data_IF_872682029498
#
_entry.id   IF_872682029498
#
_cell.length_a   1.000
_cell.length_b   1.000
_cell.length_c   1.000
_cell.angle_alpha   90.00
_cell.angle_beta   90.00
_cell.angle_gamma   90.00
#
_symmetry.space_group_name_H-M   'P 1'
#
loop_
_entity.id
_entity.type
_entity.pdbx_description
1 polymer ?
#
# COMPACT_ATOMS: atom_id res chain seq x y z
N UNK A 1 -26.83 14.65 4.08
CA UNK A 1 -25.31 13.57 2.82
C UNK A 1 -26.11 13.93 1.55
N UNK A 2 -25.34 14.27 0.86
CA UNK A 2 -25.85 14.40 -0.24
C UNK A 2 -25.30 13.01 -1.19
N UNK A 3 -25.93 12.51 -2.41
CA UNK A 3 -25.90 11.33 -2.80
C UNK A 3 -24.41 10.24 -3.03
N UNK A 4 -23.26 11.44 -3.40
CA UNK A 4 -22.03 11.58 -4.00
C UNK A 4 -21.25 11.32 -2.32
N UNK A 5 -21.84 11.66 -1.71
CA UNK A 5 -21.21 11.35 -0.43
C UNK A 5 -21.30 9.54 0.40
N UNK A 6 -22.78 9.34 -0.14
CA UNK A 6 -23.27 8.16 0.36
C UNK A 6 -22.38 7.10 -0.37
N UNK A 7 -21.90 7.29 -1.52
CA UNK A 7 -21.24 6.66 -2.45
C UNK A 7 -19.83 6.59 -1.77
N UNK A 8 -19.79 7.74 -1.54
CA UNK A 8 -18.15 7.47 -1.21
C UNK A 8 -17.81 6.72 0.43
N UNK A 9 -19.10 6.73 1.22
CA UNK A 9 -19.04 5.79 2.78
C UNK A 9 -19.47 4.50 2.08
N UNK A 10 -20.34 4.10 1.04
CA UNK A 10 -20.23 2.58 0.25
C UNK A 10 -19.08 2.24 -0.08
N UNK A 11 -18.10 3.00 -0.25
CA UNK A 11 -16.67 2.21 -0.91
C UNK A 11 -15.73 2.17 0.35
N UNK A 12 -16.04 2.61 1.42
CA UNK A 12 -15.12 2.69 2.13
C UNK A 12 -15.83 1.37 3.31
N UNK A 13 -17.21 1.66 3.56
CA UNK A 13 -17.84 0.22 4.06
C UNK A 13 -17.02 -0.83 3.26
N UNK A 14 -16.89 -1.42 2.17
CA UNK A 14 -17.01 -2.34 1.34
C UNK A 14 -15.26 -3.04 1.55
N UNK A 15 -14.15 -1.67 2.24
CA UNK A 15 -12.88 -1.93 2.85
C UNK A 15 -12.58 -2.00 4.58
N UNK A 16 -13.93 -1.60 5.18
CA UNK A 16 -13.74 -1.76 6.35
C UNK A 16 -13.40 -2.55 7.35
N UNK A 17 -13.51 -4.42 6.95
CA UNK A 17 -12.63 -5.52 7.03
C UNK A 17 -10.96 -4.70 7.13
N UNK A 18 -10.56 -4.47 6.04
CA UNK A 18 -8.95 -4.28 6.22
C UNK A 18 -8.66 -3.01 7.05
N UNK A 19 -9.60 -1.45 7.16
CA UNK A 19 -9.58 -0.79 8.13
C UNK A 19 -9.74 -1.05 9.52
N UNK A 20 -10.44 -2.40 9.64
CA UNK A 20 -9.93 -2.70 11.35
C UNK A 20 -8.83 -3.74 11.74
N UNK A 21 -8.55 -5.00 10.39
CA UNK A 21 -7.36 -5.32 10.83
C UNK A 21 -5.95 -4.32 11.28
N UNK A 22 -5.78 -2.61 10.38
CA UNK A 22 -5.02 -2.24 10.44
C UNK A 22 -4.74 -1.60 11.70
N UNK A 23 -6.03 -1.56 12.18
CA UNK A 23 -6.59 -0.74 13.65
C UNK A 23 -6.15 -1.90 15.09
N UNK A 24 -6.17 -3.04 14.80
CA UNK A 24 -6.15 -4.23 15.21
C UNK A 24 -4.44 -4.39 15.87
N UNK A 25 -3.94 -4.71 14.59
CA UNK A 25 -2.14 -4.58 14.36
C UNK A 25 -1.24 -3.33 15.07
N UNK A 26 -2.15 -2.10 14.87
CA UNK A 26 -1.33 -1.03 15.74
C UNK A 26 -1.36 -1.13 17.48
N UNK A 27 -3.14 -1.89 17.83
CA UNK A 27 -3.20 -1.83 19.38
C UNK A 27 -2.52 -2.83 19.81
N UNK A 28 -2.39 -4.27 18.85
CA UNK A 28 -1.21 -5.33 19.70
C UNK A 28 -0.18 -4.64 19.33
N UNK A 29 0.42 -3.98 18.22
CA UNK A 29 1.56 -3.56 18.67
C UNK A 29 2.24 -2.76 20.11
N UNK A 30 0.94 -1.72 20.15
CA UNK A 30 1.40 -0.77 21.53
C UNK A 30 1.13 -1.89 22.62
N UNK A 31 0.39 -2.73 22.43
CA UNK A 31 0.46 -3.92 23.76
C UNK A 31 1.66 -4.37 24.13
N UNK A 32 2.29 -4.91 22.72
CA UNK A 32 3.62 -5.44 23.11
C UNK A 32 5.08 -4.80 23.61
N UNK A 33 4.60 -3.30 23.03
CA UNK A 33 5.51 -2.16 23.74
C UNK A 33 5.56 -2.03 24.88
N UNK A 34 4.73 -1.90 25.48
CA UNK A 34 4.21 -1.83 26.69
C UNK A 34 4.41 -3.02 27.73
N UNK A 35 4.28 -4.22 26.93
CA UNK A 35 4.73 -5.59 27.79
C UNK A 35 6.32 -6.11 28.34
N UNK A 36 6.53 -5.48 29.55
CA UNK A 36 7.62 -5.63 29.93
C UNK A 36 8.58 -7.49 30.03
N UNK A 37 7.53 -7.61 29.89
CA UNK A 37 7.89 -9.32 30.18
C UNK A 37 7.69 -10.14 28.53
N UNK A 38 7.39 -9.26 27.82
CA UNK A 38 7.73 -9.80 26.48
C UNK A 38 9.28 -9.49 26.29
N UNK A 39 9.77 -10.57 25.49
CA UNK A 39 10.99 -11.03 25.04
C UNK A 39 11.11 -9.87 23.82
N UNK A 40 11.08 -8.70 24.23
CA UNK A 40 11.62 -7.61 23.24
C UNK A 40 13.09 -7.51 22.20
N UNK A 41 13.25 -8.73 21.68
CA UNK A 41 14.67 -9.07 20.86
C UNK A 41 14.64 -9.12 19.64
N UNK A 42 13.71 -8.47 18.84
CA UNK A 42 13.35 -8.28 17.78
C UNK A 42 14.48 -6.92 16.97
N UNK A 43 15.32 -7.25 16.13
CA UNK A 43 16.10 -6.19 15.22
C UNK A 43 15.28 -5.58 14.63
N UNK A 44 14.96 -4.49 13.97
CA UNK A 44 13.84 -3.65 13.46
C UNK A 44 14.25 -4.23 11.47
N UNK A 45 13.08 -4.09 11.29
CA UNK A 45 13.60 -4.79 9.80
C UNK A 45 14.48 -3.95 8.67
N UNK A 46 14.04 -2.66 8.91
CA UNK A 46 15.37 -1.84 8.40
C UNK A 46 16.76 -2.37 8.86
N UNK A 47 16.99 -2.02 9.76
CA UNK A 47 17.97 -2.69 10.40
C UNK A 47 18.94 -4.14 9.88
N UNK A 48 18.11 -5.09 10.12
CA UNK A 48 18.37 -6.52 9.51
C UNK A 48 18.25 -6.25 8.04
N UNK A 49 17.57 -5.79 7.36
CA UNK A 49 17.59 -5.35 6.21
C UNK A 49 18.68 -4.80 5.20
N UNK A 50 19.16 -3.85 5.88
CA UNK A 50 20.68 -2.98 5.66
C UNK A 50 21.66 -4.06 6.08
N UNK A 51 21.89 -4.91 6.95
CA UNK A 51 22.57 -5.80 7.48
C UNK A 51 23.12 -7.48 6.14
N UNK A 52 21.63 -7.61 5.89
CA UNK A 52 21.83 -8.86 4.76
C UNK A 52 22.00 -8.69 3.53
N UNK A 53 21.47 -7.30 3.05
CA UNK A 53 21.45 -6.42 1.78
C UNK A 53 22.36 -7.28 1.03
N UNK A 54 23.64 -6.91 1.64
CA UNK A 54 25.26 -7.35 0.92
C UNK A 54 25.19 -8.78 0.40
N UNK A 55 25.52 -9.44 2.07
CA UNK A 55 25.15 -10.78 1.25
C UNK A 55 24.43 -11.50 0.54
N UNK A 56 23.05 -11.06 0.62
CA UNK A 56 21.86 -11.40 -0.69
C UNK A 56 22.22 -10.88 -1.64
N UNK A 57 22.72 -9.96 -2.23
CA UNK A 57 23.20 -9.29 -3.11
C UNK A 57 24.32 -10.28 -3.74
N UNK A 58 25.48 -10.70 -2.90
CA UNK A 58 26.65 -11.54 -3.31
C UNK A 58 26.31 -13.08 -4.09
N UNK A 59 25.32 -13.28 -3.22
CA UNK A 59 24.98 -14.48 -2.94
C UNK A 59 24.00 -15.04 -4.76
N UNK A 60 23.45 -13.78 -4.90
CA UNK A 60 22.76 -13.40 -6.26
C UNK A 60 23.58 -13.70 -7.39
N UNK A 61 24.67 -13.05 -7.08
CA UNK A 61 26.11 -12.75 -8.27
C UNK A 61 26.76 -14.33 -8.67
N UNK A 62 27.08 -14.33 -7.37
CA UNK A 62 27.71 -16.32 -7.48
C UNK A 62 27.18 -17.18 -8.37
N UNK A 63 25.35 -17.63 -7.74
CA UNK A 63 24.60 -18.27 -8.31
C UNK A 63 24.65 -17.55 -9.70
N UNK A 64 24.04 -16.76 -10.12
CA UNK A 64 24.12 -16.26 -11.43
C UNK A 64 24.86 -16.09 -12.36
N UNK A 65 25.99 -15.19 -12.14
CA UNK A 65 27.16 -14.80 -12.77
C UNK A 65 27.05 -13.84 -13.46
N UNK A 66 25.95 -12.80 -13.08
CA UNK A 66 25.31 -11.73 -13.47
C UNK A 66 25.79 -10.58 -12.07
N UNK A 67 26.49 -9.62 -12.74
CA UNK A 67 26.61 -8.58 -11.14
C UNK A 67 25.31 -8.07 -10.91
N UNK A 68 25.12 -7.69 -10.25
CA UNK A 68 23.68 -7.26 -9.70
C UNK A 68 24.12 -5.10 -9.83
N UNK A 69 22.92 -4.33 -10.20
CA UNK A 69 23.15 -3.29 -10.30
C UNK A 69 23.25 -2.44 -8.64
N UNK A 70 24.37 -1.49 -8.75
CA UNK A 70 25.01 -1.05 -7.46
C UNK A 70 24.04 0.17 -7.24
N UNK A 71 22.72 0.44 -7.82
CA UNK A 71 21.52 1.46 -7.73
C UNK A 71 20.72 0.30 -6.95
N UNK A 72 20.35 -0.52 -6.50
CA UNK A 72 19.30 -1.47 -5.98
C UNK A 72 19.09 -0.61 -4.76
N UNK A 73 18.10 -0.36 -4.10
CA UNK A 73 17.40 0.16 -2.84
C UNK A 73 16.32 -0.87 -2.05
N UNK A 74 16.60 -0.62 -0.70
CA UNK A 74 15.62 -1.50 0.11
C UNK A 74 14.45 -0.27 0.13
N UNK A 75 13.22 -0.15 -0.23
CA UNK A 75 12.12 1.41 0.26
C UNK A 75 11.47 0.56 1.86
N UNK A 76 11.22 1.30 2.71
CA UNK A 76 10.36 0.52 3.66
C UNK A 76 8.95 1.95 3.40
N UNK A 77 7.98 1.66 2.49
CA UNK A 77 7.11 2.61 2.31
C UNK A 77 5.65 2.97 3.72
N UNK A 78 5.46 3.70 4.05
CA UNK A 78 4.57 3.60 4.96
C UNK A 78 3.13 3.00 4.45
N UNK A 79 1.80 2.76 5.56
CA UNK A 79 1.00 2.10 4.89
C UNK A 79 0.21 2.67 3.94
N UNK A 80 0.07 4.05 4.00
CA UNK A 80 -0.29 5.37 3.30
C UNK A 80 0.76 5.01 1.52
N UNK A 81 2.08 5.12 1.23
CA UNK A 81 2.84 5.22 0.32
C UNK A 81 2.27 3.70 -0.26
N UNK A 82 2.20 2.49 0.71
CA UNK A 82 2.16 1.09 -0.30
C UNK A 82 0.93 1.04 -0.59
N UNK A 83 -0.39 1.40 -0.17
CA UNK A 83 -1.72 1.22 -1.07
C UNK A 83 -1.52 2.45 -2.22
N UNK A 84 -0.71 3.61 -2.20
CA UNK A 84 -0.88 4.23 -3.40
C UNK A 84 0.26 3.14 -4.37
N UNK A 85 1.49 2.52 -4.21
CA UNK A 85 1.77 1.69 -4.72
C UNK A 85 1.21 0.43 -5.64
N UNK A 86 0.13 0.06 -5.26
CA UNK A 86 -1.07 -0.33 -5.47
C UNK A 86 -1.93 -0.02 -6.74
N UNK A 87 -1.89 1.36 -6.23
CA UNK A 87 -2.79 2.51 -7.32
C UNK A 87 -2.29 2.71 -9.08
N UNK A 88 -0.60 2.54 -8.73
CA UNK A 88 0.48 2.09 -10.02
C UNK A 88 0.17 1.54 -10.90
N UNK A 89 -0.27 0.33 -10.33
CA UNK A 89 -0.82 -0.97 -10.46
C UNK A 89 -1.96 -0.82 -11.82
N UNK A 90 -2.95 0.00 -11.33
CA UNK A 90 -3.78 -0.04 -11.94
C UNK A 90 -3.56 0.68 -13.65
N UNK A 91 -4.04 -0.16 -14.42
CA UNK A 91 -4.46 0.20 -16.05
C UNK A 91 -5.28 0.89 -16.27
N UNK A 92 -4.31 2.64 -16.18
CA UNK A 92 -4.83 4.21 -16.70
C UNK A 92 -4.73 4.57 -17.80
N UNK A 93 -5.45 4.91 -18.50
CA UNK A 93 -4.63 6.47 -19.98
C UNK A 93 -4.19 7.13 -19.09
N UNK A 94 -2.71 7.53 -20.30
CA UNK A 94 -2.68 9.13 -19.64
C UNK A 94 -2.97 9.90 -18.73
N UNK A 95 -5.01 9.86 -19.61
CA UNK A 95 -5.26 11.09 -19.26
C UNK A 95 -6.44 10.60 -17.61
N UNK A 96 -6.19 9.20 -17.36
CA UNK A 96 -6.82 9.29 -16.14
C UNK A 96 -6.02 8.76 -14.98
N UNK A 97 -4.42 8.56 -15.11
CA UNK A 97 -3.79 8.64 -14.57
C UNK A 97 -3.77 9.15 -12.71
N UNK A 98 -3.64 10.69 -13.38
CA UNK A 98 -4.17 11.49 -12.23
C UNK A 98 -5.39 11.68 -11.56
N UNK A 99 -6.27 10.95 -12.03
CA UNK A 99 -7.63 10.44 -10.84
C UNK A 99 -7.44 9.54 -10.48
N UNK A 100 -7.01 8.35 -10.75
CA UNK A 100 -6.54 7.15 -10.48
C UNK A 100 -5.44 7.24 -8.68
N UNK A 101 -4.97 8.55 -9.32
CA UNK A 101 -3.81 9.06 -7.73
C UNK A 101 -4.55 9.91 -6.99
N UNK A 102 -5.27 10.55 -7.52
CA UNK A 102 -6.12 11.25 -6.26
C UNK A 102 -7.25 10.24 -5.68
N UNK A 103 -8.20 9.33 -6.38
CA UNK A 103 -9.08 8.25 -5.96
C UNK A 103 -7.83 7.30 -4.69
N UNK A 104 -7.12 6.75 -5.16
CA UNK A 104 -6.48 5.92 -4.12
C UNK A 104 -5.99 6.65 -3.14
N UNK A 105 -5.25 8.14 -2.59
CA UNK A 105 -5.06 8.98 -1.78
C UNK A 105 -6.00 8.80 -1.14
N UNK A 106 -7.55 9.39 -1.89
CA UNK A 106 -8.33 9.40 -0.63
C UNK A 106 -8.83 8.65 -0.11
N UNK A 107 -9.21 7.51 -0.61
CA UNK A 107 -9.09 6.40 -0.38
C UNK A 107 -8.10 5.27 1.01
N UNK A 108 -7.30 5.81 0.73
CA UNK A 108 -6.02 5.34 1.60
C UNK A 108 -5.90 6.39 3.12
N UNK A 109 -6.45 7.32 2.65
CA UNK A 109 -6.73 8.30 3.97
C UNK A 109 -8.53 8.43 4.64
N UNK A 110 -8.74 7.89 3.98
CA UNK A 110 -10.22 7.37 4.54
C UNK A 110 -10.96 8.71 4.10
N UNK A 111 -10.61 9.80 3.06
CA UNK A 111 -11.39 11.14 3.04
C UNK A 111 -12.40 11.12 2.21
N UNK A 112 -13.94 10.49 2.94
CA UNK A 112 -15.14 10.83 2.02
C UNK A 112 -14.96 11.65 1.40
N UNK A 113 -15.10 13.34 2.28
CA UNK A 113 -15.37 14.69 1.11
C UNK A 113 -14.49 14.71 -0.47
N UNK A 114 -13.27 14.26 -0.14
CA UNK A 114 -12.40 14.29 -1.52
C UNK A 114 -12.77 13.12 -2.53
N UNK A 115 -13.33 11.93 -1.77
CA UNK A 115 -13.76 10.79 -2.85
C UNK A 115 -15.15 11.13 -3.13
N UNK A 116 -16.05 12.01 -2.58
CA UNK A 116 -17.30 12.63 -3.20
C UNK A 116 -16.93 13.61 -4.12
N UNK A 117 -16.07 14.58 -4.02
CA UNK A 117 -15.60 15.66 -4.97
C UNK A 117 -15.07 14.89 -6.76
N UNK A 118 -14.61 14.29 -6.32
CA UNK A 118 -14.07 13.13 -7.34
C UNK A 118 -15.13 12.51 -8.44
N UNK A 119 -15.83 11.68 -7.74
CA UNK A 119 -17.35 11.51 -7.88
C UNK A 119 -17.81 12.18 -8.26
N UNK A 120 -18.62 13.47 -8.27
CA UNK A 120 -18.70 14.55 -8.83
C UNK A 120 -18.19 15.01 -10.46
N UNK A 121 -16.93 15.54 -9.73
CA UNK A 121 -15.67 15.72 -10.98
C UNK A 121 -16.05 14.68 -12.45
N UNK A 122 -15.98 13.11 -11.86
CA UNK A 122 -16.29 12.44 -13.10
C UNK A 122 -16.52 10.89 -12.39
N UNK A 123 -17.55 10.89 -12.88
CA UNK A 123 -18.73 9.91 -12.10
C UNK A 123 -18.30 8.40 -12.96
N UNK A 124 -18.10 8.33 -14.16
CA UNK A 124 -17.41 7.50 -15.12
C UNK A 124 -16.05 6.53 -14.61
N UNK A 125 -15.31 7.88 -14.40
CA UNK A 125 -14.04 6.93 -14.26
C UNK A 125 -13.91 6.73 -12.52
N UNK A 126 -15.02 7.38 -11.44
CA UNK A 126 -15.28 6.32 -10.61
C UNK A 126 -15.74 5.54 -10.55
N UNK A 127 -16.56 5.08 -11.24
CA UNK A 127 -17.42 3.84 -11.38
C UNK A 127 -16.81 2.65 -11.60
N UNK A 128 -15.64 2.94 -12.99
CA UNK A 128 -14.49 2.38 -13.11
C UNK A 128 -13.46 1.76 -12.04
N UNK A 129 -12.67 2.90 -11.51
CA UNK A 129 -11.20 2.87 -10.66
C UNK A 129 -11.61 2.87 -9.33
N UNK A 130 -13.14 2.86 -8.42
CA UNK A 130 -13.41 2.11 -7.47
C UNK A 130 -13.79 1.24 -7.37
N UNK A 131 -13.51 0.05 -8.45
CA UNK A 131 -13.63 -1.42 -8.45
C UNK A 131 -12.14 -2.08 -8.44
N UNK A 132 -11.08 -1.09 -8.59
CA UNK A 132 -9.85 -1.20 -8.85
C UNK A 132 -9.11 -0.74 -6.86
N UNK A 133 -10.01 0.36 -6.87
CA UNK A 133 -9.28 0.90 -5.41
C UNK A 133 -9.98 -0.32 -4.56
N UNK A 134 -11.10 -0.62 -4.50
CA UNK A 134 -11.58 -1.59 -3.58
C UNK A 134 -10.89 -2.97 -3.95
N UNK A 135 -10.49 -3.36 -5.01
CA UNK A 135 -9.78 -4.67 -5.01
C UNK A 135 -8.13 -5.01 -4.89
N UNK A 136 -7.57 -3.99 -4.82
CA UNK A 136 -6.61 -3.50 -4.50
C UNK A 136 -6.05 -2.71 -2.98
N UNK A 137 -6.70 -2.64 -2.39
CA UNK A 137 -6.57 -1.84 -1.13
C UNK A 137 -7.27 -3.12 0.20
N UNK A 138 -8.54 -3.48 -0.17
CA UNK A 138 -9.16 -4.73 0.25
C UNK A 138 -8.13 -5.89 0.46
N UNK A 139 -6.76 -6.19 -0.15
CA UNK A 139 -6.19 -6.98 -0.08
C UNK A 139 -4.25 -6.09 0.43
N UNK A 140 -4.47 -6.26 1.82
CA UNK A 140 -2.90 -5.57 2.42
C UNK A 140 -2.03 -6.91 1.85
N UNK A 141 -2.12 -7.93 2.19
CA UNK A 141 -1.74 -9.21 2.09
C UNK A 141 -0.87 -8.85 0.59
N UNK A 142 0.70 -9.11 0.61
CA UNK A 142 1.34 -9.25 -0.54
C UNK A 142 1.27 -10.16 -1.15
N UNK A 143 0.71 -10.11 -2.46
CA UNK A 143 1.03 -11.26 -3.66
C UNK A 143 2.00 -11.69 -4.00
N UNK A 144 2.57 -12.65 -4.76
CA UNK A 144 3.81 -13.03 -5.34
C UNK A 144 4.11 -11.57 -7.29
N UNK A 145 3.10 -11.38 -7.30
CA UNK A 145 2.69 -10.24 -8.04
C UNK A 145 3.12 -8.37 -7.53
N UNK A 146 3.62 -8.40 -6.49
CA UNK A 146 3.50 -6.86 -5.83
C UNK A 146 4.50 -6.41 -6.44
N UNK A 147 5.87 -7.00 -7.28
CA UNK A 147 6.93 -6.04 -8.20
C UNK A 147 6.47 -4.75 -8.92
N UNK A 148 6.93 -3.98 -8.53
CA UNK A 148 7.09 -2.93 -9.83
C UNK A 148 8.61 -2.08 -9.82
N UNK A 149 8.54 -2.31 -11.80
CA UNK A 149 9.86 -1.42 -12.03
C UNK A 149 11.08 -1.46 -11.29
N UNK A 150 11.42 -3.05 -11.08
CA UNK A 150 12.62 -3.28 -10.15
C UNK A 150 12.47 -2.68 -8.86
N UNK A 151 11.64 -2.54 -8.23
CA UNK A 151 11.61 -2.06 -6.75
C UNK A 151 11.05 -3.64 -6.18
N UNK A 152 11.78 -4.13 -5.03
CA UNK A 152 11.04 -5.04 -4.33
C UNK A 152 10.32 -3.98 -2.78
N UNK A 153 9.05 -3.95 -2.34
CA UNK A 153 8.61 -3.63 -1.71
C UNK A 153 7.75 -4.57 -0.79
#
# INVERSE_FOLDING_TARGET
MGEFEEFAEALLDQISVEIDEEKEIAKLSEKIDEDKEFPNQFIGLESFSKEIFPDICKKVEEFTGFPIKSDLRIEFPDLKEFKLLKGKKVFATKQSRNFVDELFSAVADLDTKNIAELIQKDTEKFLVYSTYAKSYISKISTTYGDYLDSCVI
#
